data_IF_659212069805
#
_entry.id   IF_659212069805
#
_cell.length_a   1.000
_cell.length_b   1.000
_cell.length_c   1.000
_cell.angle_alpha   90.00
_cell.angle_beta   90.00
_cell.angle_gamma   90.00
#
_symmetry.space_group_name_H-M   'P 1'
#
loop_
_entity.id
_entity.type
_entity.pdbx_description
1 polymer ?
#
# COMPACT_ATOMS: atom_id res chain seq x y z
N UNK A 1 -5.13 -45.70 58.54
CA UNK A 1 -6.45 -45.92 57.84
C UNK A 1 -6.41 -44.44 56.93
N UNK A 2 -5.73 -45.08 55.50
CA UNK A 2 -4.97 -43.79 54.58
C UNK A 2 -6.39 -43.49 53.78
N UNK A 3 -5.74 -42.12 53.81
CA UNK A 3 -7.26 -41.15 53.30
C UNK A 3 -6.06 -39.88 52.37
N UNK A 4 -5.44 -39.89 51.38
CA UNK A 4 -5.24 -38.73 50.28
C UNK A 4 -6.38 -38.66 49.37
N UNK A 5 -6.88 -37.08 49.45
CA UNK A 5 -7.83 -36.72 48.55
C UNK A 5 -6.90 -36.39 47.45
N UNK A 6 -7.33 -37.40 46.37
CA UNK A 6 -6.79 -37.27 44.77
C UNK A 6 -7.51 -36.45 43.76
N UNK A 7 -7.06 -35.25 42.90
CA UNK A 7 -7.54 -34.64 41.85
C UNK A 7 -8.18 -33.39 42.29
N UNK A 8 -8.33 -32.26 41.50
CA UNK A 8 -7.94 -32.23 39.82
C UNK A 8 -7.01 -31.09 39.39
N UNK A 9 -5.78 -31.35 38.65
CA UNK A 9 -5.47 -30.16 38.47
C UNK A 9 -5.93 -29.64 36.80
N UNK A 10 -6.60 -28.67 37.06
CA UNK A 10 -7.34 -27.72 35.71
C UNK A 10 -6.28 -27.37 34.94
N UNK A 11 -5.73 -27.97 33.85
CA UNK A 11 -4.92 -27.29 32.75
C UNK A 11 -6.00 -26.89 31.76
N UNK A 12 -5.48 -25.62 31.90
CA UNK A 12 -6.22 -24.76 31.10
C UNK A 12 -5.05 -24.49 29.79
N UNK A 13 -5.56 -25.18 28.64
CA UNK A 13 -5.07 -24.99 27.53
C UNK A 13 -4.98 -24.17 26.88
N UNK A 14 -4.68 -22.98 27.28
CA UNK A 14 -4.82 -21.91 26.20
C UNK A 14 -4.64 -22.16 24.21
N UNK A 15 -5.45 -23.01 23.64
CA UNK A 15 -5.34 -22.73 22.29
C UNK A 15 -4.67 -21.38 22.10
N UNK A 16 -2.98 -20.85 21.32
CA UNK A 16 -2.94 -19.75 20.75
C UNK A 16 -2.90 -20.34 19.41
N UNK A 17 -4.17 -20.31 18.95
CA UNK A 17 -4.49 -20.33 17.40
C UNK A 17 -3.60 -19.10 16.85
N UNK A 18 -2.43 -19.24 16.56
CA UNK A 18 -1.75 -18.54 15.37
C UNK A 18 -2.53 -18.32 14.23
N UNK A 19 -3.27 -17.28 14.06
CA UNK A 19 -4.17 -17.44 12.78
C UNK A 19 -3.24 -16.48 12.19
N UNK A 20 -2.13 -17.34 11.21
CA UNK A 20 -1.24 -16.45 9.76
C UNK A 20 -1.93 -15.55 8.72
N UNK A 21 -2.05 -14.40 9.43
CA UNK A 21 -2.43 -13.40 8.44
C UNK A 21 -2.23 -13.49 6.93
N UNK A 22 -3.13 -14.34 6.20
CA UNK A 22 -2.95 -14.68 4.93
C UNK A 22 -3.50 -13.68 4.12
N UNK A 23 -3.01 -13.38 2.80
CA UNK A 23 -3.76 -12.40 1.85
C UNK A 23 -4.54 -13.32 0.95
N UNK A 24 -5.99 -12.15 0.60
CA UNK A 24 -7.19 -12.60 0.93
C UNK A 24 -7.10 -12.83 -0.89
N UNK A 25 -7.16 -13.87 -1.35
CA UNK A 25 -7.57 -14.24 -2.81
C UNK A 25 -9.07 -13.68 -2.92
N UNK A 26 -8.22 -12.90 -4.40
CA UNK A 26 -9.42 -11.81 -5.00
C UNK A 26 -10.00 -12.42 -6.41
N UNK A 27 -9.27 -13.39 -7.13
CA UNK A 27 -9.49 -14.17 -8.40
C UNK A 27 -8.72 -15.22 -8.24
N UNK A 28 -9.16 -16.50 -8.94
CA UNK A 28 -8.44 -17.85 -9.07
C UNK A 28 -8.00 -17.70 -10.72
N UNK A 29 -7.85 -16.73 -11.16
CA UNK A 29 -7.12 -17.22 -12.77
C UNK A 29 -6.91 -15.98 -13.53
N UNK A 30 -5.65 -15.56 -13.96
CA UNK A 30 -4.60 -14.76 -15.06
C UNK A 30 -3.84 -14.09 -14.49
N UNK A 31 -2.53 -14.41 -14.28
CA UNK A 31 -1.71 -13.24 -14.17
C UNK A 31 -0.36 -13.62 -14.94
N UNK A 32 -0.74 -13.32 -16.54
CA UNK A 32 -0.03 -13.78 -17.39
C UNK A 32 1.58 -12.65 -17.51
N UNK A 33 1.51 -11.64 -16.59
CA UNK A 33 2.29 -11.18 -16.43
C UNK A 33 1.97 -10.04 -15.46
N UNK A 34 3.26 -10.06 -14.42
CA UNK A 34 3.47 -9.14 -13.35
C UNK A 34 2.01 -7.87 -13.41
N UNK A 35 0.98 -8.15 -12.92
CA UNK A 35 0.12 -7.23 -12.95
C UNK A 35 -0.22 -6.54 -11.68
N UNK A 36 -0.10 -5.50 -11.25
CA UNK A 36 -0.74 -5.19 -10.21
C UNK A 36 -1.97 -4.47 -10.69
N UNK A 37 -3.02 -4.70 -10.69
CA UNK A 37 -4.57 -4.19 -10.92
C UNK A 37 -4.48 -3.27 -9.63
N UNK A 38 -4.28 -2.08 -10.02
CA UNK A 38 -4.45 -0.84 -9.52
C UNK A 38 -5.73 -0.58 -8.86
N UNK A 39 -6.95 -1.11 -10.01
CA UNK A 39 -8.24 -1.03 -8.96
C UNK A 39 -8.66 -1.61 -7.93
N UNK A 40 -8.26 -2.88 -8.31
CA UNK A 40 -8.41 -3.83 -6.54
C UNK A 40 -7.53 -3.86 -5.70
N UNK A 41 -6.28 -3.30 -6.07
CA UNK A 41 -5.18 -3.13 -5.35
C UNK A 41 -4.67 -4.79 -4.87
N UNK A 42 -4.80 -5.79 -5.79
CA UNK A 42 -4.27 -7.09 -5.42
C UNK A 42 -2.96 -7.10 -6.72
N UNK A 43 -1.91 -8.00 -6.08
CA UNK A 43 -0.92 -8.58 -6.89
C UNK A 43 -0.85 -9.96 -6.76
N UNK A 44 0.01 -10.44 -7.76
CA UNK A 44 0.19 -11.64 -8.17
C UNK A 44 0.67 -12.31 -7.05
N UNK A 45 0.30 -13.50 -6.40
CA UNK A 45 0.77 -14.41 -5.72
C UNK A 45 0.83 -15.77 -5.62
N UNK A 46 1.96 -16.29 -6.79
CA UNK A 46 2.52 -17.63 -7.39
C UNK A 46 1.17 -17.74 -8.67
N UNK A 47 -0.01 -18.82 -8.35
CA UNK A 47 -1.11 -18.48 -9.28
C UNK A 47 -2.25 -17.96 -8.70
N UNK A 48 -2.01 -17.05 -7.79
CA UNK A 48 -3.60 -16.17 -7.53
C UNK A 48 -3.10 -14.72 -7.41
N UNK A 49 -4.52 -14.40 -7.93
CA UNK A 49 -4.81 -12.60 -7.10
C UNK A 49 -4.55 -12.76 -6.20
N UNK A 50 -3.83 -12.12 -5.06
CA UNK A 50 -4.04 -11.91 -3.90
C UNK A 50 -3.53 -10.20 -3.29
N UNK A 51 -4.78 -9.57 -2.03
CA UNK A 51 -4.43 -8.49 -1.31
C UNK A 51 -3.97 -8.77 -0.35
N UNK A 52 -2.90 -8.06 0.14
CA UNK A 52 -2.36 -7.96 1.32
C UNK A 52 -3.40 -7.28 2.60
N UNK A 53 -3.37 -8.59 3.32
CA UNK A 53 -4.56 -8.09 4.79
C UNK A 53 -4.16 -6.58 4.94
N UNK A 54 -4.98 -5.87 5.48
CA UNK A 54 -4.66 -4.11 5.75
C UNK A 54 -4.47 -4.74 7.61
N UNK A 55 -4.62 -6.19 8.26
CA UNK A 55 -4.40 -6.14 9.29
C UNK A 55 -3.22 -5.56 10.29
N UNK A 56 -1.95 -5.79 9.09
CA UNK A 56 -0.32 -5.68 9.77
C UNK A 56 0.09 -3.76 9.35
N UNK A 57 -1.18 -2.77 8.77
CA UNK A 57 -1.21 -1.84 8.32
C UNK A 57 -2.11 -0.73 9.77
N UNK A 58 -2.78 -1.51 9.98
CA UNK A 58 -3.67 -0.87 10.88
C UNK A 58 -3.21 0.23 11.79
N UNK A 59 -2.12 0.34 12.46
CA UNK A 59 -1.28 0.61 13.32
C UNK A 59 -1.03 2.27 12.59
N UNK A 60 -0.93 2.67 11.51
CA UNK A 60 -0.07 3.28 10.39
C UNK A 60 -1.08 4.33 9.94
N UNK A 61 -1.99 4.00 10.07
CA UNK A 61 -3.37 4.59 9.24
C UNK A 61 -3.85 6.10 10.15
N UNK A 62 -4.47 6.94 9.44
CA UNK A 62 -5.28 8.23 9.84
C UNK A 62 -6.72 7.75 9.66
N UNK A 63 -7.51 8.24 10.55
CA UNK A 63 -8.91 8.17 10.65
C UNK A 63 -9.23 9.60 9.45
N UNK A 64 -10.35 8.96 8.20
CA UNK A 64 -10.46 9.72 7.13
C UNK A 64 -11.09 11.30 7.66
N UNK A 65 -11.81 11.42 8.82
CA UNK A 65 -12.25 12.58 8.63
C UNK A 65 -11.12 13.60 9.05
N UNK A 66 -9.87 13.16 9.41
CA UNK A 66 -8.50 13.98 9.31
C UNK A 66 -8.13 14.40 8.13
N UNK A 67 -8.67 13.83 6.91
CA UNK A 67 -8.18 13.93 5.58
C UNK A 67 -8.97 15.16 4.67
N UNK A 68 -8.88 16.08 4.53
CA UNK A 68 -9.38 17.19 3.39
C UNK A 68 -10.52 16.21 2.32
N UNK A 69 -11.56 16.71 2.60
CA UNK A 69 -12.34 16.14 1.39
C UNK A 69 -12.10 16.08 0.28
N UNK A 70 -11.61 16.64 -0.62
CA UNK A 70 -10.53 16.70 -1.73
C UNK A 70 -9.52 15.15 -2.50
N UNK A 71 -8.81 15.14 -0.63
CA UNK A 71 -7.76 14.04 -1.15
C UNK A 71 -8.51 12.91 -0.68
N UNK A 72 -9.76 12.95 -0.53
CA UNK A 72 -10.29 11.33 0.15
C UNK A 72 -10.46 10.28 -1.28
N UNK A 73 -10.38 9.03 -1.38
CA UNK A 73 -10.17 8.44 -2.01
C UNK A 73 -11.59 7.04 -1.81
N UNK A 74 -12.25 6.36 -2.21
CA UNK A 74 -12.82 5.31 -2.39
C UNK A 74 -11.92 4.06 -1.41
N UNK A 75 -10.99 4.16 -1.22
CA UNK A 75 -10.04 3.61 -0.33
C UNK A 75 -10.65 3.34 1.06
N UNK A 76 -10.78 4.92 1.41
CA UNK A 76 -10.79 5.23 2.82
C UNK A 76 -9.18 4.62 3.62
N UNK A 77 -8.42 4.64 2.98
CA UNK A 77 -6.87 4.72 4.02
C UNK A 77 -6.37 5.51 3.73
N UNK A 78 -5.55 5.87 4.62
CA UNK A 78 -4.38 6.80 4.43
C UNK A 78 -3.86 6.88 5.59
N UNK A 79 -2.33 7.37 5.61
CA UNK A 79 -1.21 7.58 6.67
C UNK A 79 -0.72 8.75 6.23
N UNK A 80 -0.47 9.16 7.34
CA UNK A 80 0.69 10.48 7.38
C UNK A 80 2.18 10.19 7.45
N UNK A 81 2.84 11.23 7.31
CA UNK A 81 4.17 11.61 6.50
C UNK A 81 5.39 10.45 7.58
N UNK A 82 5.14 10.95 8.77
CA UNK A 82 6.32 9.61 9.26
C UNK A 82 5.57 8.85 9.81
N UNK A 83 4.15 7.83 9.47
CA UNK A 83 3.99 6.58 9.19
C UNK A 83 4.09 5.90 8.04
N UNK A 84 4.00 6.73 7.02
CA UNK A 84 4.59 6.23 5.66
C UNK A 84 5.74 5.85 5.58
N UNK A 85 6.53 6.90 6.66
CA UNK A 85 8.15 6.78 6.47
C UNK A 85 8.73 5.63 7.48
N UNK A 86 8.13 5.48 8.52
CA UNK A 86 8.43 3.87 9.69
C UNK A 86 7.74 2.75 8.66
N UNK A 87 6.64 2.50 8.47
CA UNK A 87 6.09 1.39 7.07
C UNK A 87 7.20 0.81 6.48
N UNK A 88 8.13 2.54 5.86
CA UNK A 88 8.83 2.10 4.70
C UNK A 88 10.05 1.42 5.13
N UNK A 89 10.75 1.86 6.58
CA UNK A 89 11.78 1.36 7.29
C UNK A 89 11.74 -0.02 7.90
N UNK A 90 10.70 -0.28 8.93
CA UNK A 90 10.09 -1.51 9.00
C UNK A 90 9.91 -2.91 7.73
N UNK A 91 9.12 -2.39 7.17
CA UNK A 91 8.67 -3.13 6.11
C UNK A 91 8.75 -2.90 4.28
N UNK A 92 10.48 -2.71 4.55
CA UNK A 92 11.09 -2.21 3.12
C UNK A 92 11.26 -3.24 1.95
N UNK A 93 10.87 -4.52 2.00
CA UNK A 93 10.52 -5.23 1.34
C UNK A 93 9.21 -5.60 0.88
N UNK A 94 8.21 -4.92 1.64
CA UNK A 94 7.12 -5.05 1.53
C UNK A 94 5.87 -4.19 0.89
N UNK A 95 6.69 -2.80 1.31
CA UNK A 95 6.11 -1.60 0.44
C UNK A 95 6.71 -0.75 -0.36
N UNK A 96 6.36 -0.30 -1.19
CA UNK A 96 6.47 0.37 -2.65
C UNK A 96 5.96 1.96 -2.11
N UNK A 97 6.79 2.89 -2.11
CA UNK A 97 6.61 4.12 -2.29
C UNK A 97 6.46 5.07 -3.55
N UNK A 98 5.63 4.69 -4.50
CA UNK A 98 5.34 5.78 -5.33
C UNK A 98 5.08 7.37 -5.30
N UNK A 99 6.29 7.91 -5.83
CA UNK A 99 6.11 9.44 -6.32
C UNK A 99 5.15 9.92 -8.08
N UNK A 100 4.07 9.81 -7.61
CA UNK A 100 3.55 10.12 -8.58
C UNK A 100 2.86 11.70 -9.26
N UNK A 101 3.64 12.63 -8.38
CA UNK A 101 3.60 14.55 -8.83
C UNK A 101 4.56 14.32 -10.56
N UNK A 102 4.51 15.54 -10.89
CA UNK A 102 4.69 15.73 -11.90
C UNK A 102 6.40 15.90 -12.28
N UNK A 103 7.01 15.69 -13.35
CA UNK A 103 8.74 15.50 -13.66
C UNK A 103 9.09 16.64 -12.86
N UNK A 104 8.04 17.86 -13.10
CA UNK A 104 8.22 19.59 -13.11
C UNK A 104 8.49 19.87 -11.50
N UNK A 105 7.32 19.27 -10.48
CA UNK A 105 7.79 19.24 -9.09
C UNK A 105 8.83 18.29 -8.61
N UNK A 106 9.19 17.43 -8.70
CA UNK A 106 10.00 16.44 -8.62
C UNK A 106 11.68 17.51 -8.88
N UNK A 107 11.97 17.79 -10.23
CA UNK A 107 12.94 18.85 -10.41
C UNK A 107 13.19 19.94 -9.86
N UNK A 108 12.08 20.68 -9.06
CA UNK A 108 12.10 21.91 -8.20
C UNK A 108 12.32 21.50 -6.99
N UNK A 109 11.29 20.48 -6.35
CA UNK A 109 11.42 20.31 -5.18
C UNK A 109 12.06 19.46 -4.53
N UNK A 110 12.82 18.70 -5.50
CA UNK A 110 13.52 17.35 -4.91
C UNK A 110 12.67 15.99 -5.03
N UNK A 111 13.18 14.72 -5.06
CA UNK A 111 12.70 13.72 -4.68
C UNK A 111 12.75 13.23 -3.07
N UNK A 112 11.94 12.76 -2.12
CA UNK A 112 12.26 12.24 -0.82
C UNK A 112 12.96 10.80 -0.91
N UNK A 113 14.18 10.58 -0.26
CA UNK A 113 15.36 9.57 -0.55
C UNK A 113 14.22 7.94 0.04
N UNK A 114 13.21 8.33 0.93
CA UNK A 114 12.89 7.01 0.68
C UNK A 114 12.20 6.47 -0.42
N UNK A 115 11.63 6.93 -1.29
CA UNK A 115 10.53 6.76 -2.80
C UNK A 115 11.22 5.56 -3.38
N UNK A 116 10.90 4.60 -3.72
CA UNK A 116 11.50 3.76 -4.36
C UNK A 116 11.13 4.53 -6.23
N UNK A 117 10.03 4.77 -6.52
CA UNK A 117 9.97 4.34 -7.99
C UNK A 117 9.04 6.15 -8.04
N UNK A 118 9.40 6.91 -9.23
CA UNK A 118 8.88 7.92 -9.55
C UNK A 118 7.78 7.64 -10.54
N UNK A 119 6.76 7.77 -10.97
CA UNK A 119 5.50 7.48 -12.19
C UNK A 119 4.69 8.17 -12.23
N UNK A 120 5.00 9.75 -13.17
CA UNK A 120 4.45 11.20 -13.09
C UNK A 120 2.53 10.90 -13.35
N UNK A 121 2.01 11.39 -12.56
CA UNK A 121 0.29 10.89 -12.74
C UNK A 121 0.26 12.10 -14.48
N UNK A 122 0.89 13.21 -14.26
CA UNK A 122 0.90 14.31 -14.98
C UNK A 122 2.00 14.57 -15.64
N UNK A 123 2.31 14.37 -16.96
CA UNK A 123 3.11 14.99 -17.51
C UNK A 123 3.00 16.30 -18.45
N UNK A 124 4.77 16.80 -18.22
CA UNK A 124 4.52 18.39 -19.09
C UNK A 124 5.24 17.71 -20.40
N UNK A 125 4.35 18.34 -21.32
CA UNK A 125 5.45 18.79 -22.78
C UNK A 125 5.68 19.78 -23.30
N UNK A 126 6.81 19.89 -23.70
CA UNK A 126 6.81 21.37 -24.80
C UNK A 126 6.82 20.91 -25.61
N UNK A 127 5.78 21.69 -26.62
CA UNK A 127 5.44 22.11 -28.04
C UNK A 127 6.13 23.26 -28.17
N UNK A 128 6.48 23.11 -29.60
CA UNK A 128 6.36 24.37 -30.34
C UNK A 128 5.39 24.72 -31.04
N UNK A 129 4.68 25.96 -31.07
CA UNK A 129 3.86 27.21 -31.36
C UNK A 129 4.26 27.52 -32.72
N UNK A 130 3.67 28.10 -33.65
CA UNK A 130 3.89 29.47 -34.64
C UNK A 130 4.01 30.61 -33.80
N UNK A 131 4.32 30.69 -32.61
CA UNK A 131 4.43 32.23 -31.69
C UNK A 131 5.44 31.79 -30.64
N UNK A 132 6.45 30.66 -30.30
CA UNK A 132 7.04 30.58 -29.56
C UNK A 132 7.36 28.72 -29.21
N UNK A 133 7.27 28.94 -27.83
CA UNK A 133 7.10 27.56 -26.63
C UNK A 133 5.83 27.75 -26.01
N UNK A 134 5.17 26.56 -26.01
CA UNK A 134 4.07 26.19 -25.41
C UNK A 134 3.77 25.32 -24.36
N UNK A 135 3.76 24.69 -23.29
CA UNK A 135 3.59 23.98 -22.48
C UNK A 135 2.27 23.14 -22.50
N UNK A 136 1.82 22.00 -22.74
CA UNK A 136 0.81 21.35 -22.58
C UNK A 136 0.73 20.00 -20.99
N UNK A 137 0.17 19.99 -20.34
CA UNK A 137 -0.14 19.02 -19.26
C UNK A 137 -1.27 18.02 -19.78
N UNK A 138 -0.49 16.89 -19.57
CA UNK A 138 -1.46 15.47 -20.34
C UNK A 138 -1.13 14.10 -19.36
N UNK A 139 -2.17 13.53 -18.81
CA UNK A 139 -2.25 12.20 -18.38
C UNK A 139 -1.28 11.45 -18.50
N UNK A 140 -0.61 10.71 -18.07
CA UNK A 140 0.83 9.79 -18.45
C UNK A 140 -0.12 8.63 -19.05
N UNK A 141 0.03 8.42 -20.19
CA UNK A 141 -0.49 6.98 -21.13
C UNK A 141 -0.28 5.95 -20.53
N UNK A 142 0.49 5.74 -20.09
CA UNK A 142 1.04 4.35 -18.82
C UNK A 142 0.40 3.96 -17.94
N UNK A 143 -0.63 4.96 -17.17
CA UNK A 143 -0.80 4.74 -16.06
C UNK A 143 -2.46 3.75 -16.55
#
# INVERSE_FOLDING_TARGET
>A
MDKRPIRAALTVLLALGGGVAGAQVVADEACPLRAVDVASYATCDGDKVARASVFDLQAALIAEDRVPASDRTSLGLYVDALSAYRLKSDMAQKIVLVDVRSQLEVVLAGRATAVDVHVPFIEHTLYRTANGRGWTMAENSGF
#
